data_IF_760034474792
#
_entry.id   IF_760034474792
#
_cell.length_a   1.000
_cell.length_b   1.000
_cell.length_c   1.000
_cell.angle_alpha   90.00
_cell.angle_beta   90.00
_cell.angle_gamma   90.00
#
_symmetry.space_group_name_H-M   'P 1'
#
loop_
_entity.id
_entity.type
_entity.pdbx_description
1 polymer ?
#
# COMPACT_ATOMS: atom_id res chain seq x y z
N UNK A 1 0.04 16.92 -34.53
CA UNK A 1 0.80 15.85 -34.41
C UNK A 1 0.95 15.86 -32.94
N UNK A 2 0.19 15.17 -31.67
CA UNK A 2 0.07 15.01 -30.46
C UNK A 2 0.24 13.65 -30.04
N UNK A 3 1.67 13.38 -30.14
CA UNK A 3 2.11 12.04 -29.93
C UNK A 3 1.72 11.75 -28.42
N UNK A 4 0.44 10.95 -28.28
CA UNK A 4 -0.09 9.94 -27.06
C UNK A 4 0.92 9.05 -26.72
N UNK A 5 1.97 9.31 -25.87
CA UNK A 5 2.35 9.00 -25.02
C UNK A 5 2.29 7.76 -24.20
N UNK A 6 2.43 6.52 -25.11
CA UNK A 6 1.89 5.37 -24.44
C UNK A 6 3.11 5.08 -23.49
N UNK A 7 1.98 4.33 -22.59
CA UNK A 7 2.82 3.67 -21.52
C UNK A 7 3.96 2.34 -21.96
N UNK A 8 5.04 2.80 -21.65
CA UNK A 8 5.96 2.31 -22.85
C UNK A 8 6.25 0.79 -22.28
N UNK A 9 5.97 0.35 -23.48
CA UNK A 9 6.13 -1.75 -23.03
C UNK A 9 7.58 -1.77 -22.81
N UNK A 10 8.62 -0.76 -22.91
CA UNK A 10 10.03 -1.15 -22.37
C UNK A 10 10.33 -1.46 -20.89
N UNK A 11 11.66 -2.16 -20.82
CA UNK A 11 12.13 -2.27 -19.84
C UNK A 11 12.02 -0.72 -18.77
N UNK A 12 11.94 -1.38 -16.98
CA UNK A 12 11.81 -0.21 -16.13
C UNK A 12 13.23 0.51 -16.14
N UNK A 13 13.81 1.23 -16.29
CA UNK A 13 14.83 2.32 -15.92
C UNK A 13 15.47 1.75 -14.38
N UNK A 14 16.47 1.38 -13.81
CA UNK A 14 17.05 1.21 -12.85
C UNK A 14 16.86 2.06 -11.98
N UNK A 15 17.14 3.53 -12.15
CA UNK A 15 16.63 4.14 -11.02
C UNK A 15 15.26 4.46 -11.35
N UNK A 16 14.07 4.53 -11.88
CA UNK A 16 12.33 4.28 -12.26
C UNK A 16 12.11 2.86 -10.78
N UNK A 17 12.75 1.93 -11.32
CA UNK A 17 12.95 0.60 -10.46
C UNK A 17 13.67 1.20 -8.99
N UNK A 18 14.36 1.74 -8.70
CA UNK A 18 14.88 1.95 -7.15
C UNK A 18 13.57 2.75 -6.55
N UNK A 19 13.27 3.99 -7.22
CA UNK A 19 12.03 4.81 -6.86
C UNK A 19 10.69 4.09 -6.49
N UNK A 20 10.18 3.40 -7.34
CA UNK A 20 9.43 2.56 -6.84
C UNK A 20 9.49 1.95 -5.71
N UNK A 21 10.38 1.12 -5.73
CA UNK A 21 10.60 -0.03 -4.31
C UNK A 21 10.63 1.10 -3.21
N UNK A 22 11.33 2.07 -3.64
CA UNK A 22 11.42 3.35 -1.87
C UNK A 22 10.06 3.31 -1.69
N UNK A 23 9.48 3.69 -2.57
CA UNK A 23 8.10 4.47 -2.38
C UNK A 23 6.87 3.15 -2.20
N UNK A 24 7.79 2.08 -2.57
CA UNK A 24 5.99 1.15 -2.17
C UNK A 24 6.66 0.58 -0.76
N UNK A 25 7.97 0.50 -0.44
CA UNK A 25 8.69 0.26 1.33
C UNK A 25 7.65 1.45 1.93
N UNK A 26 8.45 2.88 1.92
CA UNK A 26 7.43 4.00 2.28
C UNK A 26 6.44 3.59 2.66
N UNK A 27 5.37 2.97 1.86
CA UNK A 27 3.92 2.68 1.76
C UNK A 27 3.22 1.70 2.64
N UNK A 28 4.05 0.64 2.94
CA UNK A 28 4.14 0.16 3.83
C UNK A 28 4.55 0.53 5.04
N UNK A 29 5.32 1.11 5.08
CA UNK A 29 6.08 1.36 6.55
C UNK A 29 4.89 2.54 7.16
N UNK A 30 4.75 3.20 6.52
CA UNK A 30 2.93 4.21 6.76
C UNK A 30 1.78 3.43 6.83
N UNK A 31 2.08 2.70 6.06
CA UNK A 31 0.49 1.94 6.78
C UNK A 31 0.16 1.39 8.04
N UNK A 32 1.28 0.46 7.94
CA UNK A 32 1.42 -0.02 9.23
C UNK A 32 1.60 0.84 10.55
N UNK A 33 2.47 1.86 10.77
CA UNK A 33 2.03 3.21 11.68
C UNK A 33 0.72 3.62 11.75
N UNK A 34 0.06 3.99 10.44
CA UNK A 34 -0.99 4.53 10.70
C UNK A 34 -2.02 3.86 11.34
N UNK A 35 -1.97 2.64 10.94
CA UNK A 35 -3.16 1.12 11.54
C UNK A 35 -2.89 1.24 12.83
N UNK A 36 -1.56 1.12 13.15
CA UNK A 36 -0.99 0.76 14.55
C UNK A 36 -1.81 2.44 15.73
N UNK A 37 -1.64 3.38 14.91
CA UNK A 37 -2.10 4.46 15.62
C UNK A 37 -3.56 4.64 15.51
N UNK A 38 -4.50 4.38 14.34
CA UNK A 38 -5.65 3.94 14.24
C UNK A 38 -6.68 3.07 15.37
N UNK A 39 -5.85 2.27 15.80
CA UNK A 39 -6.90 0.96 16.84
C UNK A 39 -6.06 1.26 18.00
N UNK A 40 -5.37 2.64 18.12
CA UNK A 40 -5.22 3.78 19.85
C UNK A 40 -5.95 4.38 19.28
N UNK A 41 -6.67 5.23 18.92
CA UNK A 41 -7.39 6.56 19.12
C UNK A 41 -8.48 6.09 18.91
N UNK A 42 -9.04 7.18 20.17
CA UNK A 42 -10.56 7.02 20.76
C UNK A 42 -11.17 8.45 20.54
N UNK A 43 -10.59 9.39 19.95
CA UNK A 43 -11.06 10.32 18.85
C UNK A 43 -11.77 10.52 17.38
N UNK A 44 -12.79 10.40 17.09
CA UNK A 44 -13.26 10.33 15.64
C UNK A 44 -12.63 11.05 14.62
N UNK A 45 -12.17 12.40 15.01
CA UNK A 45 -11.18 13.27 13.91
C UNK A 45 -9.52 12.47 13.99
N UNK A 46 -9.22 11.95 14.86
CA UNK A 46 -7.51 11.42 14.69
C UNK A 46 -8.23 9.76 14.01
N UNK A 47 -8.98 9.49 14.37
CA UNK A 47 -9.37 8.01 13.65
C UNK A 47 -9.48 8.50 12.05
N UNK A 48 -10.29 9.22 11.86
CA UNK A 48 -10.54 9.74 10.48
C UNK A 48 -8.90 9.94 9.75
N UNK A 49 -8.42 11.02 10.69
CA UNK A 49 -6.54 11.57 9.82
C UNK A 49 -5.94 9.74 9.63
N UNK A 50 -5.55 9.05 10.68
CA UNK A 50 -5.04 7.94 10.54
C UNK A 50 -5.81 6.68 8.95
N UNK A 51 -6.79 6.81 9.10
CA UNK A 51 -7.68 6.55 8.24
C UNK A 51 -7.26 6.88 6.38
N UNK A 52 -6.97 8.09 6.32
CA UNK A 52 -6.79 9.18 5.37
C UNK A 52 -5.06 8.82 4.79
N UNK A 53 -4.33 8.51 6.08
CA UNK A 53 -3.47 8.27 6.07
C UNK A 53 -3.17 6.75 5.03
N UNK A 54 -4.04 6.01 5.97
CA UNK A 54 -3.56 4.74 5.30
C UNK A 54 -4.48 4.62 3.98
N UNK A 55 -5.31 5.42 3.27
CA UNK A 55 -6.34 5.68 2.32
C UNK A 55 -4.92 5.75 1.02
N UNK A 56 -3.94 6.47 1.40
CA UNK A 56 -2.67 7.57 0.71
C UNK A 56 -2.08 6.59 0.85
N UNK A 57 -1.54 5.90 1.91
CA UNK A 57 -0.35 4.81 1.74
C UNK A 57 -0.63 3.86 1.07
N UNK A 58 -2.21 3.20 0.57
CA UNK A 58 -2.51 1.89 -0.50
C UNK A 58 -2.36 2.97 -1.44
N UNK A 59 -2.48 3.92 -2.37
CA UNK A 59 -2.27 4.11 -3.06
C UNK A 59 -1.33 4.47 -3.91
N UNK A 60 -0.37 4.67 -2.87
CA UNK A 60 1.33 4.48 -3.40
C UNK A 60 1.66 3.15 -3.21
N UNK A 61 1.53 2.27 -3.08
CA UNK A 61 1.51 0.72 -2.49
C UNK A 61 0.65 0.30 -4.25
N UNK A 62 -0.08 0.88 -4.87
CA UNK A 62 -0.28 0.43 -5.99
C UNK A 62 -0.03 0.94 -6.95
N UNK A 63 -0.14 2.18 -6.99
CA UNK A 63 1.10 2.99 -8.10
C UNK A 63 2.30 2.74 -8.22
N UNK A 64 2.75 2.34 -7.27
CA UNK A 64 4.40 1.39 -7.15
C UNK A 64 4.54 -0.03 -7.74
N UNK A 65 3.80 -0.86 -7.16
CA UNK A 65 3.33 -2.23 -7.87
C UNK A 65 3.12 -1.91 -9.22
N UNK A 66 2.54 -0.92 -9.89
CA UNK A 66 2.07 -0.56 -10.97
C UNK A 66 3.47 -0.34 -12.39
N UNK A 67 3.90 0.49 -11.33
CA UNK A 67 5.36 1.28 -12.16
C UNK A 67 6.31 0.19 -12.00
N UNK A 68 6.54 -0.71 -11.15
CA UNK A 68 7.58 -1.90 -11.35
C UNK A 68 7.20 -3.30 -11.96
N UNK A 69 5.74 -2.83 -12.97
CA UNK A 69 5.00 -4.24 -13.47
C UNK A 69 5.69 -5.53 -12.46
N UNK A 70 5.30 -5.52 -11.34
CA UNK A 70 5.74 -6.64 -10.49
C UNK A 70 4.62 -7.28 -10.16
N UNK A 71 3.92 -8.46 -11.04
CA UNK A 71 2.63 -8.78 -10.63
C UNK A 71 2.40 -9.82 -9.09
N UNK A 72 3.54 -9.82 -8.36
CA UNK A 72 3.55 -10.11 -7.42
C UNK A 72 2.70 -9.36 -6.02
N UNK A 73 3.73 -8.16 -6.18
CA UNK A 73 3.36 -6.79 -5.84
C UNK A 73 1.96 -6.60 -5.81
N UNK A 74 1.21 -6.80 -7.02
CA UNK A 74 0.01 -6.03 -7.42
C UNK A 74 -1.00 -7.06 -7.06
N UNK A 75 -0.38 -8.29 -6.72
CA UNK A 75 -1.70 -8.99 -6.04
C UNK A 75 -1.33 -9.36 -4.76
N UNK A 76 -0.13 -8.64 -4.14
CA UNK A 76 -0.10 -8.98 -2.87
C UNK A 76 -0.86 -7.25 -2.01
N UNK A 77 -1.14 -6.10 -2.78
CA UNK A 77 -1.74 -5.32 -2.86
C UNK A 77 -2.85 -4.86 -2.81
N UNK A 78 -3.18 -6.03 -4.09
CA UNK A 78 -4.47 -6.07 -4.04
C UNK A 78 -5.43 -7.24 -2.72
N UNK A 79 -4.67 -7.76 -2.01
CA UNK A 79 -5.06 -8.33 -0.92
C UNK A 79 -5.07 -7.44 0.05
N UNK A 80 -4.14 -6.81 0.78
CA UNK A 80 -4.25 -5.70 1.65
C UNK A 80 -5.08 -4.38 1.40
N UNK A 81 -5.39 -4.60 -0.08
CA UNK A 81 -6.82 -3.22 0.25
C UNK A 81 -7.80 -4.23 0.74
N UNK A 82 -8.06 -5.24 0.05
CA UNK A 82 -9.53 -6.35 0.73
C UNK A 82 -9.28 -6.79 1.96
N UNK A 83 -8.15 -6.50 2.96
CA UNK A 83 -7.97 -6.98 4.38
C UNK A 83 -8.42 -5.87 4.67
N UNK A 84 -7.93 -4.60 4.39
CA UNK A 84 -8.03 -3.11 4.91
C UNK A 84 -9.54 -3.08 4.79
N UNK A 85 -10.30 -3.23 3.59
CA UNK A 85 -11.61 -2.70 3.30
C UNK A 85 -12.87 -3.69 4.27
N UNK A 86 -12.12 -4.84 4.67
CA UNK A 86 -12.68 -5.77 5.71
C UNK A 86 -12.53 -5.08 7.02
N UNK A 87 -11.28 -5.01 7.85
CA UNK A 87 -11.27 -3.84 8.79
C UNK A 87 -11.54 -2.77 8.88
N UNK A 88 -11.76 -1.66 8.11
CA UNK A 88 -12.71 -0.67 8.01
C UNK A 88 -14.55 -1.17 8.41
N UNK A 89 -14.29 -2.27 7.38
CA UNK A 89 -16.35 -2.79 8.04
C UNK A 89 -17.07 -3.20 9.32
N UNK A 90 -15.42 -3.99 9.91
CA UNK A 90 -15.68 -5.11 10.96
C UNK A 90 -14.51 -4.62 11.62
N UNK A 91 -14.14 -3.80 12.64
CA UNK A 91 -12.69 -3.33 12.94
C UNK A 91 -12.42 -4.81 14.28
N UNK A 92 -12.62 -6.08 13.77
CA UNK A 92 -12.50 -6.94 14.98
C UNK A 92 -10.96 -7.42 14.63
N UNK A 93 -10.33 -8.19 15.65
CA UNK A 93 -9.25 -8.29 15.43
C UNK A 93 -8.46 -9.76 14.65
N UNK A 94 -9.19 -10.36 14.05
CA UNK A 94 -8.56 -11.49 13.03
C UNK A 94 -8.68 -10.77 11.95
N UNK A 95 -9.56 -9.48 11.54
CA UNK A 95 -8.78 -8.62 10.00
C UNK A 95 -7.96 -7.95 10.35
N UNK A 96 -7.80 -7.21 11.45
CA UNK A 96 -6.88 -6.46 11.55
C UNK A 96 -4.94 -7.22 12.03
N UNK A 97 -5.21 -8.92 12.37
CA UNK A 97 -3.83 -9.47 12.31
C UNK A 97 -3.69 -10.45 10.60
N UNK A 98 -4.90 -10.09 9.97
CA UNK A 98 -4.37 -10.63 8.54
C UNK A 98 -4.16 -9.25 7.63
N UNK A 99 -3.98 -8.28 7.94
CA UNK A 99 -3.91 -6.89 7.20
C UNK A 99 -2.33 -6.66 7.50
N UNK A 100 -2.23 -7.19 8.84
CA UNK A 100 -0.59 -6.25 9.54
C UNK A 100 0.04 -7.84 8.87
N UNK A 101 -0.18 -9.33 8.76
CA UNK A 101 0.42 -9.92 7.59
C UNK A 101 0.92 -9.73 6.98
N UNK A 102 -0.28 -9.30 6.12
CA UNK A 102 -0.22 -9.04 4.41
C UNK A 102 0.49 -7.62 4.44
N UNK A 103 0.57 -6.97 5.34
CA UNK A 103 1.79 -5.90 4.76
C UNK A 103 3.34 -6.75 5.28
N UNK A 104 3.17 -7.65 6.72
CA UNK A 104 4.31 -7.51 6.48
C UNK A 104 5.45 -8.46 5.78
N UNK A 105 4.28 -9.21 4.83
CA UNK A 105 4.74 -10.00 3.61
C UNK A 105 5.10 -9.51 2.48
N UNK A 106 4.46 -7.68 2.32
CA UNK A 106 4.98 -6.79 0.90
C UNK A 106 6.03 -6.67 1.29
N UNK A 107 6.35 -5.82 2.77
CA UNK A 107 7.89 -5.41 3.30
C UNK A 107 8.77 -6.70 2.79
N UNK A 108 8.77 -7.43 3.03
CA UNK A 108 9.75 -8.88 2.74
C UNK A 108 10.08 -8.89 0.69
N UNK A 109 8.72 -8.50 0.28
CA UNK A 109 8.84 -8.82 -1.55
C UNK A 109 9.73 -7.20 -2.19
N UNK A 110 10.42 -6.77 -1.01
CA UNK A 110 11.11 -5.58 -1.79
C UNK A 110 12.37 -5.26 -1.20
N UNK A 111 12.35 -6.15 0.02
CA UNK A 111 13.87 -6.48 0.78
C UNK A 111 14.53 -7.15 0.05
#
# INVERSE_FOLDING_TARGET
>A
MSDIQGFGSGPISPQNRQLYEQDYKRGVDLFQRALGEYAKAEEPHKKEAFKQVMDNALHCLNESARGLKRQDLLQQTSKIEHDYQAYQSHAEDPEKTQLTSDLDQANKFIS
#
